data_IF_661782157157
#
_entry.id   IF_661782157157
#
_cell.length_a   1.000
_cell.length_b   1.000
_cell.length_c   1.000
_cell.angle_alpha   90.00
_cell.angle_beta   90.00
_cell.angle_gamma   90.00
#
_symmetry.space_group_name_H-M   'P 1'
#
loop_
_entity.id
_entity.type
_entity.pdbx_description
1 polymer ?
#
# COMPACT_ATOMS: atom_id res chain seq x y z
N UNK A 1 -10.35 20.23 -3.50
CA UNK A 1 -9.31 19.54 -3.82
C UNK A 1 -8.11 18.80 -2.87
N UNK A 2 -7.94 19.39 -1.69
CA UNK A 2 -6.98 19.05 -0.15
C UNK A 2 -7.35 17.38 0.07
N UNK A 3 -8.43 16.97 0.07
CA UNK A 3 -9.10 15.60 0.32
C UNK A 3 -8.80 14.44 -0.79
N UNK A 4 -9.10 15.18 -2.06
CA UNK A 4 -8.97 14.36 -2.72
C UNK A 4 -7.73 13.54 -3.27
N UNK A 5 -7.09 14.76 -3.39
CA UNK A 5 -5.25 14.39 -3.06
C UNK A 5 -4.98 13.64 -2.14
N UNK A 6 -5.22 14.17 -0.65
CA UNK A 6 -4.45 13.09 0.32
C UNK A 6 -5.35 11.91 0.04
N UNK A 7 -6.31 11.47 -0.24
CA UNK A 7 -7.17 10.17 -0.14
C UNK A 7 -6.00 9.15 -1.82
N UNK A 8 -6.01 9.89 -2.60
CA UNK A 8 -4.99 9.28 -3.79
C UNK A 8 -3.82 8.66 -3.57
N UNK A 9 -3.15 9.46 -2.85
CA UNK A 9 -2.01 9.73 -2.54
C UNK A 9 -1.90 8.00 -1.30
N UNK A 10 -2.86 8.57 -0.66
CA UNK A 10 -3.07 7.57 0.24
C UNK A 10 -3.42 6.04 -0.58
N UNK A 11 -4.08 6.55 -1.20
CA UNK A 11 -4.33 4.33 -1.70
C UNK A 11 -3.80 4.32 -2.67
N UNK A 12 -2.70 4.94 -3.15
CA UNK A 12 -1.25 4.37 -4.15
C UNK A 12 -0.36 3.80 -3.35
N UNK A 13 -0.23 4.83 -2.30
CA UNK A 13 0.72 3.99 -0.96
C UNK A 13 0.54 2.85 -0.34
N UNK A 14 -0.75 2.74 -0.07
CA UNK A 14 -1.39 1.46 0.43
C UNK A 14 -1.02 0.09 -0.44
N UNK A 15 -2.19 0.39 -1.79
CA UNK A 15 -2.05 -0.33 -2.93
C UNK A 15 -0.65 -1.08 -2.88
N UNK A 16 0.59 0.08 -3.09
CA UNK A 16 1.72 -0.49 -3.71
C UNK A 16 2.58 -1.33 -2.90
N UNK A 17 2.22 -1.39 -1.17
CA UNK A 17 2.66 -1.38 -0.20
C UNK A 17 1.28 -3.29 0.20
N UNK A 18 0.50 -3.27 -0.04
CA UNK A 18 -0.45 -4.72 0.05
C UNK A 18 0.47 -5.49 -1.13
N UNK A 19 0.36 -4.81 -2.38
CA UNK A 19 0.38 -5.35 -3.72
C UNK A 19 2.43 -6.04 -3.50
N UNK A 20 3.36 -5.62 -3.05
CA UNK A 20 5.04 -5.68 -2.73
C UNK A 20 4.62 -6.85 -1.91
N UNK A 21 4.23 -6.70 -0.23
CA UNK A 21 3.43 -7.68 0.43
C UNK A 21 2.90 -9.23 -0.30
N UNK A 22 2.10 -8.93 -1.24
CA UNK A 22 1.17 -10.11 -1.95
C UNK A 22 2.19 -11.10 -2.56
N UNK A 23 3.12 -10.05 -3.74
CA UNK A 23 4.02 -10.71 -4.48
C UNK A 23 5.17 -11.38 -3.62
N UNK A 24 5.57 -11.01 -2.12
CA UNK A 24 6.17 -11.26 -1.66
C UNK A 24 6.12 -12.28 -0.69
N UNK A 25 4.84 -12.83 -0.57
CA UNK A 25 4.54 -13.82 0.41
C UNK A 25 5.30 -15.58 -0.39
N UNK A 26 5.32 -15.53 -1.65
CA UNK A 26 5.85 -17.13 -2.11
C UNK A 26 7.52 -17.21 -1.29
N UNK A 27 8.17 -15.72 -1.24
CA UNK A 27 9.55 -15.55 -1.36
C UNK A 27 9.68 -15.24 0.27
N UNK A 28 8.81 -15.26 1.04
CA UNK A 28 9.07 -15.35 2.80
C UNK A 28 8.90 -16.33 3.42
N UNK A 29 8.56 -17.76 2.86
CA UNK A 29 8.07 -18.76 3.22
C UNK A 29 9.21 -19.93 3.91
N UNK A 30 8.43 -20.21 5.16
CA UNK A 30 9.63 -21.01 6.42
C UNK A 30 10.23 -22.27 5.91
N UNK A 31 11.51 -22.55 5.91
CA UNK A 31 12.54 -21.74 6.64
C UNK A 31 13.38 -20.81 5.94
N UNK A 32 13.69 -19.65 6.56
CA UNK A 32 14.01 -18.31 5.81
C UNK A 32 15.66 -19.00 5.54
N UNK A 33 15.40 -18.89 3.80
CA UNK A 33 16.62 -19.09 2.74
C UNK A 33 17.15 -17.89 2.46
N UNK A 34 18.43 -18.35 1.73
CA UNK A 34 19.19 -17.43 1.30
C UNK A 34 18.23 -16.57 0.23
N UNK A 35 17.13 -17.07 -0.84
CA UNK A 35 15.72 -16.78 -1.46
C UNK A 35 15.77 -14.83 -0.74
N UNK A 36 15.35 -15.34 0.36
CA UNK A 36 14.59 -14.34 1.24
C UNK A 36 15.35 -13.54 1.64
N UNK A 37 16.50 -13.40 1.93
CA UNK A 37 16.86 -12.24 2.23
C UNK A 37 17.59 -11.45 0.68
N UNK A 38 17.81 -12.35 0.03
CA UNK A 38 17.84 -11.47 -1.44
C UNK A 38 16.25 -10.67 -2.10
N UNK A 39 15.38 -11.43 -1.54
CA UNK A 39 13.98 -10.85 -1.80
C UNK A 39 13.62 -9.38 -0.50
N UNK A 40 14.09 -9.47 0.51
CA UNK A 40 14.16 -8.27 1.29
C UNK A 40 15.13 -7.10 1.11
N UNK A 41 15.92 -7.54 0.64
CA UNK A 41 17.31 -6.36 -0.55
C UNK A 41 16.66 -6.00 -1.68
N UNK A 42 16.09 -6.62 -1.94
CA UNK A 42 15.11 -6.08 -3.13
C UNK A 42 13.92 -5.10 -2.49
N UNK A 43 13.11 -5.90 -2.17
CA UNK A 43 12.31 -4.71 -1.60
C UNK A 43 12.56 -3.58 -0.30
N UNK A 44 13.48 -3.65 0.35
CA UNK A 44 14.24 -2.61 1.09
C UNK A 44 14.07 -1.15 0.50
N UNK A 45 14.88 -0.77 -1.00
CA UNK A 45 14.63 -0.02 -2.21
C UNK A 45 13.43 0.44 -2.08
N UNK A 46 12.16 -0.13 -2.55
CA UNK A 46 10.91 0.15 -3.05
C UNK A 46 10.43 0.28 -1.58
N UNK A 47 9.82 0.24 -0.35
CA UNK A 47 9.84 0.58 0.83
C UNK A 47 10.31 1.90 0.82
N UNK A 48 11.66 1.92 0.56
CA UNK A 48 12.37 3.48 1.08
C UNK A 48 11.64 4.37 0.30
N UNK A 49 11.55 3.98 -1.33
CA UNK A 49 11.05 5.10 -2.03
C UNK A 49 9.01 5.06 -1.86
N UNK A 50 8.53 4.21 -1.45
CA UNK A 50 7.38 4.52 -0.73
C UNK A 50 6.85 5.42 0.35
N UNK A 51 8.20 5.26 1.28
CA UNK A 51 7.83 6.33 2.24
C UNK A 51 8.70 7.53 2.43
N UNK A 52 10.06 7.84 1.26
CA UNK A 52 10.31 9.15 0.99
C UNK A 52 9.42 9.74 -0.04
N UNK A 53 8.53 9.01 -0.61
CA UNK A 53 7.91 9.73 -1.54
C UNK A 53 6.63 10.45 -0.58
N UNK A 54 5.91 9.23 0.03
CA UNK A 54 4.89 9.40 0.61
C UNK A 54 4.76 10.48 1.47
N UNK A 55 6.28 10.84 2.46
CA UNK A 55 6.72 12.11 3.38
C UNK A 55 6.45 13.43 2.44
N UNK A 56 7.13 13.26 1.49
CA UNK A 56 7.05 14.46 0.33
C UNK A 56 5.78 14.63 -0.23
N UNK A 57 4.93 13.49 -0.23
CA UNK A 57 3.29 14.25 -1.45
C UNK A 57 2.40 14.58 0.06
N UNK A 58 2.45 13.95 1.15
CA UNK A 58 1.93 14.39 2.61
C UNK A 58 2.21 16.11 2.43
N UNK A 59 3.40 16.68 2.64
CA UNK A 59 3.96 17.39 2.84
C UNK A 59 3.27 18.75 1.90
N UNK A 60 3.17 18.12 0.73
CA UNK A 60 2.18 19.13 -0.49
C UNK A 60 0.76 19.47 -0.26
N UNK A 61 0.34 18.28 0.97
CA UNK A 61 -1.01 18.64 1.27
C UNK A 61 -1.50 19.52 2.28
N UNK A 62 -2.22 20.63 1.79
CA UNK A 62 -2.65 21.53 3.11
C UNK A 62 -3.02 21.24 4.61
N UNK A 63 -3.05 21.68 5.07
CA UNK A 63 -3.33 20.96 6.48
C UNK A 63 -4.82 20.36 7.04
N UNK A 64 -4.76 19.06 7.49
CA UNK A 64 -5.94 18.59 7.44
C UNK A 64 -6.26 17.72 8.75
N UNK A 65 -7.42 18.26 9.51
CA UNK A 65 -7.66 18.14 11.12
C UNK A 65 -7.55 16.58 10.61
N UNK A 66 -6.95 15.97 12.22
CA UNK A 66 -5.98 14.90 12.18
C UNK A 66 -7.46 13.51 12.16
N UNK A 67 -8.65 13.87 12.82
CA UNK A 67 -9.71 12.75 12.78
C UNK A 67 -10.24 12.85 11.04
N UNK A 68 -10.54 13.97 10.20
CA UNK A 68 -10.58 13.62 8.91
C UNK A 68 -9.27 12.82 8.44
N UNK A 69 -8.24 12.86 8.70
CA UNK A 69 -7.14 12.59 8.28
C UNK A 69 -6.89 10.88 7.98
N UNK A 70 -7.20 10.58 9.36
CA UNK A 70 -7.27 8.97 10.34
C UNK A 70 -8.36 8.62 9.11
N UNK A 71 -9.44 9.03 9.43
CA UNK A 71 -10.73 8.81 8.58
C UNK A 71 -10.48 8.09 6.62
N UNK A 72 -9.91 9.37 5.93
CA UNK A 72 -9.71 9.33 4.94
C UNK A 72 -8.23 8.27 4.25
N UNK A 73 -7.49 8.12 5.59
CA UNK A 73 -6.49 6.91 5.52
C UNK A 73 -7.50 5.68 5.87
N UNK A 74 -8.13 5.26 6.29
CA UNK A 74 -8.97 4.00 6.62
C UNK A 74 -10.13 3.87 5.43
N UNK A 75 -10.52 4.71 4.85
CA UNK A 75 -11.38 4.66 3.82
C UNK A 75 -10.12 4.00 2.41
N UNK A 76 -8.64 4.78 2.29
CA UNK A 76 -7.78 4.55 1.04
C UNK A 76 -7.29 3.15 1.64
N UNK A 77 -7.20 2.68 2.49
CA UNK A 77 -6.84 1.13 3.19
C UNK A 77 -8.02 0.24 2.13
N UNK A 78 -9.24 0.52 2.80
CA UNK A 78 -10.53 -0.29 2.61
C UNK A 78 -9.68 -0.40 1.27
N UNK A 79 -10.01 0.64 0.62
CA UNK A 79 -10.06 0.75 -1.13
C UNK A 79 -9.05 0.04 -1.75
N UNK A 80 -7.39 0.11 -1.09
CA UNK A 80 -6.26 -0.47 -1.53
C UNK A 80 -6.92 -1.89 -1.38
N UNK A 81 -6.96 -2.77 -0.14
CA UNK A 81 -7.52 -3.78 0.23
C UNK A 81 -8.46 -4.46 -1.18
N UNK A 82 -9.74 -3.64 -1.51
CA UNK A 82 -10.23 -4.43 -2.25
C UNK A 82 -9.72 -4.24 -4.12
N UNK A 83 -9.37 -3.21 -4.71
CA UNK A 83 -8.72 -3.32 -5.31
C UNK A 83 -7.49 -4.34 -5.31
N UNK A 84 -6.20 -4.63 -4.94
CA UNK A 84 -5.71 -5.74 -4.46
C UNK A 84 -6.38 -7.33 -5.25
N UNK A 85 -7.35 -7.52 -3.64
CA UNK A 85 -8.11 -8.44 -3.82
C UNK A 85 -8.44 -8.60 -5.46
N UNK A 86 -9.09 -7.64 -5.79
CA UNK A 86 -9.97 -7.51 -7.20
C UNK A 86 -8.78 -8.35 -8.48
N UNK A 87 -7.91 -7.69 -7.87
CA UNK A 87 -6.67 -7.63 -9.06
C UNK A 87 -5.81 -8.49 -9.35
N UNK A 88 -5.68 -9.91 -7.84
CA UNK A 88 -4.96 -10.59 -7.37
C UNK A 88 -5.95 -12.06 -7.53
N UNK A 89 -7.25 -11.82 -7.78
CA UNK A 89 -8.41 -12.48 -8.16
C UNK A 89 -8.64 -12.97 -6.47
N UNK A 90 -7.95 -12.87 -5.95
CA UNK A 90 -8.39 -13.29 -4.21
C UNK A 90 -9.97 -12.85 -3.87
N UNK A 91 -10.40 -11.84 -4.50
CA UNK A 91 -11.88 -11.02 -4.15
C UNK A 91 -12.82 -11.74 -5.63
N UNK A 92 -13.45 -12.84 -5.45
CA UNK A 92 -14.69 -12.75 -7.23
C UNK A 92 -15.77 -12.17 -6.32
N UNK A 93 -16.16 -11.21 -7.07
CA UNK A 93 -17.49 -11.12 -7.07
C UNK A 93 -18.67 -12.51 -7.71
N UNK A 94 -19.08 -13.29 -7.05
CA UNK A 94 -20.13 -14.12 -7.42
C UNK A 94 -21.07 -13.93 -8.24
N UNK A 95 -20.84 -13.54 -9.37
CA UNK A 95 -22.00 -13.63 -10.67
C UNK A 95 -22.83 -14.58 -10.46
N UNK A 96 -23.78 -13.92 -9.54
CA UNK A 96 -25.24 -15.00 -9.44
C UNK A 96 -26.48 -14.73 -10.33
#
# INVERSE_FOLDING_TARGET
MKYIKYISIQFILFSLLIFMAYISEPYLQRPFDKVDVIAIVVMAPFVFIVLHFGDKLKALVPSIHVLVRILLTVVAILLAIILIGLVTGELQFSES
#
